data_IF_866665009283
#
_entry.id   IF_866665009283
#
_cell.length_a   1.000
_cell.length_b   1.000
_cell.length_c   1.000
_cell.angle_alpha   90.00
_cell.angle_beta   90.00
_cell.angle_gamma   90.00
#
_symmetry.space_group_name_H-M   'P 1'
#
loop_
_entity.id
_entity.type
_entity.pdbx_description
1 polymer ?
#
# COMPACT_ATOMS: atom_id res chain seq x y z
N UNK A 1 -21.69 -1.86 10.65
CA UNK A 1 -20.20 -1.04 11.16
C UNK A 1 -19.31 -1.30 10.21
N UNK A 2 -18.67 -0.51 9.47
CA UNK A 2 -17.56 -0.25 8.42
C UNK A 2 -16.56 -0.07 8.81
N UNK A 3 -15.26 -0.74 8.97
CA UNK A 3 -14.21 -0.26 9.35
C UNK A 3 -12.85 -0.93 8.18
N UNK A 4 -11.73 0.30 8.11
CA UNK A 4 -10.92 -0.41 7.24
C UNK A 4 -9.87 0.32 7.43
N UNK A 5 -8.41 0.24 6.95
CA UNK A 5 -7.38 0.50 7.50
C UNK A 5 -6.74 1.20 6.13
N UNK A 6 -5.92 2.28 5.62
CA UNK A 6 -5.38 3.15 4.66
C UNK A 6 -4.17 3.10 5.18
N UNK A 7 -2.91 3.40 3.86
CA UNK A 7 -1.91 4.31 4.12
C UNK A 7 -1.33 5.03 4.18
N UNK A 8 -0.79 5.66 4.78
CA UNK A 8 -0.28 6.93 4.93
C UNK A 8 1.19 6.87 4.07
N UNK A 9 1.56 8.06 3.14
CA UNK A 9 2.89 8.08 2.73
C UNK A 9 2.73 9.42 2.48
N UNK A 10 4.46 9.97 3.09
CA UNK A 10 5.65 11.18 2.79
C UNK A 10 4.83 11.78 1.22
N UNK A 11 4.96 12.62 1.11
CA UNK A 11 4.61 13.85 0.04
C UNK A 11 5.57 14.86 0.31
N UNK A 12 6.56 14.96 -0.88
CA UNK A 12 7.41 16.04 -1.29
C UNK A 12 7.21 16.81 -2.63
N UNK A 13 6.50 18.11 -2.28
CA UNK A 13 6.42 18.84 -3.30
C UNK A 13 5.12 18.19 -4.22
N UNK A 14 4.59 17.37 -3.92
CA UNK A 14 3.13 16.44 -4.08
C UNK A 14 3.85 15.36 -5.31
N UNK A 15 5.42 14.89 -4.83
CA UNK A 15 5.20 13.70 -5.23
C UNK A 15 5.63 12.68 -4.00
N UNK A 16 4.89 11.13 -4.59
CA UNK A 16 4.81 10.68 -3.36
C UNK A 16 6.07 9.49 -3.14
N UNK A 17 6.32 9.61 -1.81
CA UNK A 17 7.45 9.44 -1.18
C UNK A 17 7.19 7.41 -0.33
N UNK A 18 7.81 7.60 0.80
CA UNK A 18 7.90 6.27 1.48
C UNK A 18 6.81 6.30 2.19
N UNK A 19 6.09 4.77 2.65
CA UNK A 19 5.00 4.82 3.42
C UNK A 19 5.62 5.43 4.87
N UNK A 20 4.75 6.12 5.67
CA UNK A 20 4.80 6.94 6.67
C UNK A 20 3.92 6.41 7.57
N UNK A 21 2.90 5.57 7.41
CA UNK A 21 2.44 4.40 8.73
C UNK A 21 0.93 4.42 8.05
N UNK A 22 -0.09 4.43 8.74
CA UNK A 22 -1.43 4.09 8.27
C UNK A 22 -2.77 4.62 9.14
N UNK A 23 -3.68 4.79 8.75
CA UNK A 23 -4.99 5.10 9.54
C UNK A 23 -5.66 3.93 9.37
N UNK A 24 -6.41 3.94 10.57
CA UNK A 24 -7.46 2.88 10.79
C UNK A 24 -8.89 3.44 10.88
N UNK A 25 -9.93 3.08 10.12
CA UNK A 25 -11.13 3.95 10.39
C UNK A 25 -12.59 2.87 10.94
N UNK A 26 -12.75 3.45 11.39
CA UNK A 26 -13.99 2.72 12.54
C UNK A 26 -14.99 3.77 11.79
N UNK A 27 -16.62 3.30 11.54
CA UNK A 27 -17.31 3.81 11.11
C UNK A 27 -18.72 3.32 12.06
N UNK A 28 -19.29 3.88 13.14
CA UNK A 28 -20.40 3.14 14.17
C UNK A 28 -21.00 3.91 14.22
N UNK A 29 -22.35 3.96 13.17
CA UNK A 29 -23.66 4.58 13.44
C UNK A 29 -23.37 6.23 13.35
N UNK A 30 -23.60 6.96 14.78
CA UNK A 30 -23.54 8.40 14.84
C UNK A 30 -22.03 8.37 14.81
N UNK A 31 -21.00 7.81 15.25
CA UNK A 31 -19.95 8.25 15.86
C UNK A 31 -18.75 7.73 14.97
N UNK A 32 -17.47 8.38 14.12
CA UNK A 32 -16.59 7.86 13.61
C UNK A 32 -15.37 7.78 13.70
N UNK A 33 -14.69 7.16 14.21
CA UNK A 33 -13.43 7.08 14.64
C UNK A 33 -12.22 6.92 13.45
N UNK A 34 -11.20 7.73 13.46
CA UNK A 34 -9.75 7.13 12.87
C UNK A 34 -8.40 7.50 13.60
N UNK A 35 -7.88 6.58 13.66
CA UNK A 35 -6.44 6.38 14.35
C UNK A 35 -5.37 6.65 13.02
N UNK A 36 -4.83 7.75 13.19
CA UNK A 36 -3.14 8.15 12.58
C UNK A 36 -2.30 7.46 13.45
N UNK A 37 -1.35 6.41 12.84
CA UNK A 37 -0.17 5.94 13.52
C UNK A 37 0.56 5.97 12.29
N UNK A 38 1.64 7.30 12.41
CA UNK A 38 2.70 7.50 12.00
C UNK A 38 3.99 6.79 12.31
N UNK A 39 4.65 5.86 11.31
CA UNK A 39 6.24 5.97 11.72
C UNK A 39 7.02 5.86 10.61
N UNK A 40 8.78 5.60 10.97
CA UNK A 40 9.00 6.18 9.56
C UNK A 40 9.65 7.46 9.42
N UNK A 41 9.17 8.77 9.64
CA UNK A 41 9.15 9.81 9.47
C UNK A 41 10.98 9.88 9.74
N UNK A 42 12.00 9.57 9.50
CA UNK A 42 13.59 10.01 10.12
C UNK A 42 13.54 10.24 11.50
N UNK A 43 13.84 11.44 11.67
CA UNK A 43 14.30 12.66 12.70
C UNK A 43 13.70 13.35 13.00
N UNK A 44 12.11 13.59 12.06
CA UNK A 44 11.30 14.67 11.96
C UNK A 44 10.72 14.56 13.67
N UNK A 45 10.77 15.78 14.26
CA UNK A 45 10.19 16.27 15.60
C UNK A 45 9.04 17.41 15.26
N UNK A 46 7.88 17.75 15.53
CA UNK A 46 7.34 18.47 15.56
C UNK A 46 5.60 18.53 15.34
N UNK A 47 4.67 19.59 15.24
CA UNK A 47 3.25 19.29 15.07
C UNK A 47 2.99 18.98 13.74
N UNK A 48 2.02 18.21 13.40
CA UNK A 48 0.88 17.88 12.30
C UNK A 48 -0.31 18.61 12.41
N UNK A 49 -1.25 18.94 11.50
CA UNK A 49 -2.57 19.88 11.36
C UNK A 49 -3.25 18.61 10.42
N UNK A 50 -4.40 17.87 11.00
CA UNK A 50 -4.42 16.91 10.32
C UNK A 50 -6.55 16.95 9.57
N UNK A 51 -6.09 17.19 8.72
CA UNK A 51 -7.36 17.77 7.28
C UNK A 51 -8.05 16.16 7.18
N UNK A 52 -9.65 16.14 6.77
CA UNK A 52 -10.60 15.33 6.23
C UNK A 52 -10.64 16.33 5.24
N UNK A 53 -10.57 15.74 3.75
CA UNK A 53 -10.60 15.88 2.31
C UNK A 53 -11.99 15.73 2.14
N UNK A 54 -12.37 16.36 0.93
CA UNK A 54 -13.69 16.52 0.30
C UNK A 54 -13.16 16.69 -1.15
N UNK A 55 -14.59 16.76 -1.98
CA UNK A 55 -14.57 16.75 -3.21
C UNK A 55 -14.80 18.57 -3.12
N UNK A 56 -14.54 18.90 -4.40
CA UNK A 56 -14.27 20.40 -4.71
C UNK A 56 -13.26 21.79 -4.05
N UNK A 57 -12.14 20.86 -3.36
CA UNK A 57 -10.94 21.70 -2.83
C UNK A 57 -11.78 21.79 -1.49
N UNK A 58 -12.54 21.51 -0.62
CA UNK A 58 -12.94 21.38 0.82
C UNK A 58 -12.22 20.57 1.50
N UNK A 59 -12.09 21.21 2.72
CA UNK A 59 -10.84 20.36 3.69
C UNK A 59 -11.46 20.77 5.23
N UNK A 60 -11.18 19.91 6.12
CA UNK A 60 -11.90 20.03 7.51
C UNK A 60 -11.00 19.93 8.44
N UNK A 61 -10.16 20.32 8.94
CA UNK A 61 -9.59 20.10 10.29
C UNK A 61 -10.31 19.34 11.34
N UNK A 62 -9.64 18.15 11.43
CA UNK A 62 -9.84 17.06 12.22
C UNK A 62 -9.44 17.69 13.81
N UNK A 63 -7.96 17.97 13.58
CA UNK A 63 -7.21 18.04 14.82
C UNK A 63 -5.72 18.11 14.74
N UNK A 64 -5.20 18.51 15.42
CA UNK A 64 -3.36 18.20 15.70
C UNK A 64 -3.17 16.87 16.59
N UNK A 65 -1.49 16.89 15.60
CA UNK A 65 -1.30 15.41 16.57
C UNK A 65 0.64 15.88 16.78
N UNK A 66 1.12 15.57 17.48
CA UNK A 66 2.77 15.98 18.15
C UNK A 66 3.14 14.64 17.42
N UNK A 67 4.52 14.13 16.24
CA UNK A 67 5.39 13.88 16.52
C UNK A 67 6.55 14.01 16.83
N UNK A 68 7.41 12.91 17.47
CA UNK A 68 8.48 12.47 18.12
C UNK A 68 9.52 11.54 17.52
N UNK A 69 10.18 11.92 17.35
CA UNK A 69 11.25 10.90 16.85
C UNK A 69 10.61 10.23 15.57
N UNK A 70 10.24 11.20 14.27
CA UNK A 70 9.64 10.16 13.37
C UNK A 70 8.03 9.34 13.68
N UNK A 71 7.23 9.44 14.64
CA UNK A 71 6.56 8.52 14.93
C UNK A 71 5.32 9.50 16.16
N UNK A 72 4.22 9.61 15.50
CA UNK A 72 3.33 9.69 16.05
C UNK A 72 2.03 8.51 16.45
N UNK A 73 0.89 8.82 17.18
CA UNK A 73 -0.65 7.65 17.41
C UNK A 73 -1.43 8.82 17.47
N UNK A 74 -2.53 8.78 17.47
CA UNK A 74 -3.72 9.78 17.88
C UNK A 74 -4.74 9.23 17.22
N UNK A 75 -6.36 9.05 18.00
CA UNK A 75 -7.65 9.29 17.55
C UNK A 75 -8.42 10.09 17.35
N UNK A 76 -9.18 10.50 16.03
CA UNK A 76 -9.77 11.49 16.02
C UNK A 76 -11.21 11.09 16.18
N UNK A 77 -12.25 11.43 16.97
CA UNK A 77 -13.86 10.74 17.15
C UNK A 77 -14.36 12.11 16.32
N UNK A 78 -15.35 11.60 15.12
CA UNK A 78 -16.00 13.22 14.56
C UNK A 78 -17.35 12.29 14.37
N UNK A 79 -19.09 13.59 14.59
CA UNK A 79 -19.36 12.92 13.71
C UNK A 79 -19.68 12.27 12.65
N UNK A 80 -20.39 10.95 12.66
CA UNK A 80 -20.34 10.33 11.07
C UNK A 80 -21.42 11.47 10.25
N UNK A 81 -22.56 11.67 10.40
CA UNK A 81 -23.40 12.50 9.75
C UNK A 81 -22.93 13.61 9.48
N UNK A 82 -22.45 14.52 10.64
CA UNK A 82 -22.01 16.02 10.55
C UNK A 82 -20.99 16.44 11.41
N UNK A 83 -19.86 16.16 9.89
CA UNK A 83 -18.54 16.28 10.72
C UNK A 83 -18.13 17.69 11.04
N UNK A 84 -17.67 17.91 12.01
CA UNK A 84 -17.52 19.43 12.96
C UNK A 84 -18.46 20.60 12.38
N UNK A 85 -19.80 20.27 12.13
CA UNK A 85 -20.80 20.68 12.19
C UNK A 85 -20.33 21.71 10.24
N UNK A 86 -20.16 21.16 9.46
CA UNK A 86 -19.70 21.48 8.57
C UNK A 86 -20.97 21.23 7.49
N UNK A 87 -22.05 20.26 7.91
CA UNK A 87 -22.98 19.58 6.66
C UNK A 87 -22.72 18.37 5.79
N UNK A 88 -21.63 17.74 5.98
CA UNK A 88 -20.59 16.80 5.44
C UNK A 88 -20.81 15.71 6.37
N UNK A 89 -20.85 14.50 5.72
CA UNK A 89 -20.50 12.90 6.71
C UNK A 89 -19.49 12.54 6.24
N UNK A 90 -19.15 11.66 7.61
CA UNK A 90 -17.86 11.07 7.39
C UNK A 90 -17.73 10.10 5.89
N UNK A 91 -18.99 10.01 5.76
CA UNK A 91 -18.55 8.84 4.39
C UNK A 91 -18.38 9.72 3.03
N UNK A 92 -18.39 11.06 2.78
CA UNK A 92 -18.04 11.20 2.22
C UNK A 92 -16.38 11.88 1.49
N UNK A 93 -15.59 11.29 2.66
CA UNK A 93 -14.48 11.49 3.15
C UNK A 93 -13.38 11.16 1.74
N UNK A 94 -12.53 11.56 0.81
CA UNK A 94 -11.96 11.23 -0.21
C UNK A 94 -10.61 10.97 0.43
N UNK A 95 -10.06 11.24 1.45
CA UNK A 95 -8.67 10.90 1.99
C UNK A 95 -8.37 12.04 2.91
N UNK A 96 -7.19 11.66 3.96
CA UNK A 96 -6.58 12.26 5.39
C UNK A 96 -5.55 12.93 4.70
N UNK A 97 -5.32 14.32 4.63
CA UNK A 97 -3.99 14.94 4.86
C UNK A 97 -3.49 15.71 5.97
N UNK A 98 -2.14 15.10 6.39
CA UNK A 98 -1.36 15.81 7.85
C UNK A 98 -0.09 16.92 7.01
N UNK A 99 -0.56 18.46 7.33
CA UNK A 99 0.28 19.19 7.18
C UNK A 99 1.51 19.22 8.37
N UNK A 100 2.32 19.17 7.68
CA UNK A 100 3.97 19.24 8.61
C UNK A 100 4.53 20.38 8.96
N UNK A 101 4.56 21.08 10.58
CA UNK A 101 5.21 22.10 10.83
C UNK A 101 6.58 21.91 10.11
N UNK A 102 7.48 23.34 10.01
CA UNK A 102 8.84 23.17 9.02
C UNK A 102 9.17 22.71 8.50
N UNK A 103 8.30 21.69 7.25
CA UNK A 103 8.95 20.92 6.86
C UNK A 103 9.01 20.53 5.61
N UNK A 104 8.98 22.18 5.12
CA UNK A 104 9.62 22.70 3.11
C UNK A 104 8.86 21.58 2.50
N UNK A 105 7.88 22.12 2.18
CA UNK A 105 6.31 21.69 1.13
C UNK A 105 6.16 19.86 1.59
N UNK A 106 6.49 19.34 2.41
CA UNK A 106 6.02 18.01 3.00
C UNK A 106 4.73 18.00 3.68
N UNK A 107 3.97 16.87 3.43
CA UNK A 107 2.92 16.54 4.14
C UNK A 107 2.98 15.02 3.95
N UNK A 108 2.15 14.25 4.78
CA UNK A 108 1.29 12.92 4.58
C UNK A 108 -0.13 13.19 4.20
N UNK A 109 -0.24 12.43 2.94
CA UNK A 109 -1.73 11.64 2.56
C UNK A 109 -1.88 10.71 2.48
N UNK A 110 -3.33 10.23 2.86
CA UNK A 110 -4.10 8.49 2.45
C UNK A 110 -4.83 9.07 1.50
N UNK A 111 -5.07 8.42 0.48
CA UNK A 111 -6.11 8.96 -0.66
C UNK A 111 -6.98 7.40 -0.31
N UNK A 112 -8.49 7.92 -0.69
CA UNK A 112 -9.39 6.39 -0.83
C UNK A 112 -10.16 6.81 -1.92
N UNK A 113 -9.81 7.75 -2.96
CA UNK A 113 -10.57 7.72 -4.45
C UNK A 113 -9.11 7.68 -5.04
N UNK A 114 -9.71 7.66 -6.41
CA UNK A 114 -9.22 7.08 -7.33
C UNK A 114 -8.79 8.71 -8.22
N UNK A 115 -9.42 9.79 -8.09
CA UNK A 115 -9.07 11.31 -7.85
C UNK A 115 -7.90 11.63 -6.78
N UNK A 116 -6.87 11.41 -7.02
CA UNK A 116 -5.99 11.38 -6.04
C UNK A 116 -5.24 13.16 -6.22
N UNK A 117 -5.75 13.87 -6.95
CA UNK A 117 -5.62 14.90 -7.20
C UNK A 117 -6.47 16.20 -6.13
N UNK A 118 -7.69 15.43 -5.82
CA UNK A 118 -8.14 16.39 -4.96
C UNK A 118 -7.56 15.74 -3.70
N UNK A 119 -6.79 15.61 -3.21
CA UNK A 119 -6.64 14.93 -2.07
C UNK A 119 -4.77 15.64 -1.93
N UNK A 120 -4.08 15.67 -2.51
CA UNK A 120 -2.55 15.99 -3.07
C UNK A 120 -2.32 17.02 -3.75
N UNK A 121 -3.54 17.30 -4.65
CA UNK A 121 -3.65 18.71 -5.31
C UNK A 121 -3.04 18.57 -6.66
N UNK A 122 -2.96 19.17 -7.86
CA UNK A 122 -2.26 18.80 -9.10
C UNK A 122 -0.47 18.94 -8.86
N UNK A 123 -0.07 18.16 -9.45
CA UNK A 123 1.58 17.92 -9.70
C UNK A 123 2.08 19.45 -9.96
N UNK A 124 3.16 19.99 -9.37
CA UNK A 124 3.49 20.99 -9.93
C UNK A 124 4.30 20.66 -11.21
N UNK A 125 3.81 21.48 -12.47
CA UNK A 125 5.10 21.13 -13.58
C UNK A 125 6.36 20.96 -13.18
N UNK A 126 7.20 20.32 -12.68
CA UNK A 126 8.32 20.00 -12.91
C UNK A 126 8.68 19.96 -14.40
N UNK A 127 9.38 21.11 -15.44
CA UNK A 127 10.20 20.71 -16.85
C UNK A 127 10.63 19.52 -17.05
N UNK A 128 10.19 18.75 -17.84
CA UNK A 128 11.47 17.29 -18.29
C UNK A 128 12.54 18.08 -18.49
N UNK A 129 13.55 17.49 -17.80
CA UNK A 129 15.17 17.35 -18.81
C UNK A 129 15.75 16.63 -18.72
N UNK A 130 15.03 15.37 -19.53
CA UNK A 130 15.87 14.62 -20.23
C UNK A 130 17.12 14.77 -21.47
N UNK A 131 18.22 15.33 -20.92
CA UNK A 131 19.62 15.36 -21.48
C UNK A 131 20.80 14.21 -21.93
N UNK A 132 20.66 13.32 -22.29
CA UNK A 132 21.45 12.55 -23.10
C UNK A 132 23.17 13.42 -22.17
N UNK A 133 24.05 12.65 -21.95
CA UNK A 133 25.56 12.37 -21.50
C UNK A 133 25.79 10.86 -21.34
N UNK A 134 26.02 10.62 -22.76
CA UNK A 134 26.60 8.76 -22.06
C UNK A 134 28.70 8.89 -22.26
N UNK A 135 29.00 8.04 -21.12
CA UNK A 135 30.04 7.23 -21.81
C UNK A 135 31.48 7.76 -20.79
N UNK A 136 32.41 7.25 -20.72
CA UNK A 136 32.17 5.90 -20.08
C UNK A 136 33.40 5.67 -18.62
N UNK A 137 33.12 4.17 -18.21
CA UNK A 137 34.02 3.18 -17.65
C UNK A 137 34.20 3.67 -16.35
N UNK A 138 33.70 2.72 -15.26
CA UNK A 138 35.10 1.95 -14.15
C UNK A 138 34.17 0.61 -13.18
N UNK A 139 34.22 -0.33 -13.70
CA UNK A 139 34.02 -1.29 -12.81
C UNK A 139 34.94 -2.25 -12.29
N UNK A 140 34.60 -2.22 -10.86
CA UNK A 140 35.74 -3.44 -10.52
C UNK A 140 35.07 -4.84 -10.66
N UNK A 141 35.96 -5.54 -11.37
CA UNK A 141 35.41 -7.29 -11.69
C UNK A 141 34.81 -7.95 -10.64
N UNK A 142 33.84 -9.15 -11.65
CA UNK A 142 33.29 -10.54 -10.40
C UNK A 142 34.07 -11.56 -10.11
N UNK A 143 33.52 -12.24 -9.58
CA UNK A 143 34.17 -14.00 -9.63
C UNK A 143 33.45 -14.86 -8.52
N UNK A 144 33.54 -15.85 -8.33
CA UNK A 144 32.78 -16.44 -9.58
C UNK A 144 31.36 -17.42 -9.18
N UNK A 145 30.72 -17.84 -10.02
CA UNK A 145 29.98 -19.74 -10.37
C UNK A 145 28.45 -19.19 -10.06
N UNK A 146 27.05 -19.55 -11.06
CA UNK A 146 27.30 -20.77 -12.08
C UNK A 146 26.04 -20.36 -12.86
N UNK A 147 26.52 -20.13 -14.32
CA UNK A 147 25.50 -20.46 -14.93
C UNK A 147 23.62 -20.90 -15.39
N UNK A 148 23.16 -20.12 -16.30
CA UNK A 148 22.10 -20.08 -17.27
C UNK A 148 21.82 -21.43 -17.43
N UNK A 149 20.74 -21.93 -16.93
CA UNK A 149 19.62 -22.96 -17.79
C UNK A 149 18.07 -22.65 -18.18
N UNK A 150 18.03 -22.52 -19.06
CA UNK A 150 16.64 -22.80 -19.39
C UNK A 150 16.80 -24.05 -19.93
N UNK A 151 15.76 -24.88 -19.10
CA UNK A 151 15.06 -26.29 -19.56
C UNK A 151 13.96 -26.73 -18.73
N UNK A 152 13.12 -26.57 -19.63
CA UNK A 152 11.84 -27.36 -19.66
C UNK A 152 11.91 -28.67 -18.73
N UNK A 153 11.28 -29.00 -17.47
CA UNK A 153 11.00 -30.00 -17.14
C UNK A 153 9.57 -30.41 -16.32
N UNK A 154 8.69 -31.26 -16.92
CA UNK A 154 7.69 -31.36 -16.01
C UNK A 154 8.15 -32.99 -15.46
N UNK A 155 7.98 -32.57 -14.03
CA UNK A 155 7.79 -33.19 -12.95
C UNK A 155 6.85 -33.40 -12.87
N UNK A 156 5.85 -34.86 -13.14
CA UNK A 156 4.52 -35.24 -12.64
C UNK A 156 4.59 -35.69 -11.32
N UNK A 157 4.26 -34.47 -10.30
CA UNK A 157 4.01 -35.03 -8.80
C UNK A 157 2.84 -34.48 -8.57
N UNK A 158 1.76 -34.58 -8.18
CA UNK A 158 0.78 -33.71 -7.69
C UNK A 158 0.98 -32.73 -6.59
N UNK A 159 1.90 -31.64 -6.93
CA UNK A 159 2.07 -30.47 -6.56
C UNK A 159 1.35 -29.59 -6.72
N UNK A 160 0.80 -28.17 -6.28
CA UNK A 160 0.15 -27.31 -6.52
C UNK A 160 1.21 -26.20 -7.82
N UNK A 161 0.39 -26.26 -8.85
CA UNK A 161 0.75 -25.62 -10.12
C UNK A 161 1.11 -24.10 -9.65
N UNK A 162 1.60 -23.26 -9.71
CA UNK A 162 2.75 -21.78 -9.64
C UNK A 162 2.99 -21.04 -10.89
N UNK A 163 2.06 -20.39 -11.37
CA UNK A 163 2.57 -19.53 -12.72
C UNK A 163 2.66 -17.91 -12.27
N UNK A 164 3.36 -17.38 -13.29
CA UNK A 164 3.70 -16.25 -13.22
C UNK A 164 2.64 -15.47 -13.93
N UNK A 165 2.04 -14.00 -13.87
CA UNK A 165 1.52 -13.46 -14.56
C UNK A 165 1.52 -11.96 -14.37
N UNK A 166 1.26 -11.34 -15.52
CA UNK A 166 1.17 -9.79 -15.64
C UNK A 166 0.03 -9.15 -15.14
N UNK A 167 -0.10 -7.88 -14.48
CA UNK A 167 -1.19 -7.61 -14.20
C UNK A 167 -2.34 -7.04 -15.18
N UNK A 168 -1.68 -7.05 -16.69
CA UNK A 168 -2.88 -7.24 -18.07
C UNK A 168 -3.36 -8.45 -17.94
N UNK A 169 -2.54 -9.28 -17.37
CA UNK A 169 -3.83 -10.30 -17.76
C UNK A 169 -4.70 -10.98 -16.94
N UNK A 170 -4.91 -10.16 -15.89
CA UNK A 170 -6.03 -9.74 -14.75
C UNK A 170 -7.46 -9.29 -15.70
N UNK A 171 -7.46 -9.18 -17.35
CA UNK A 171 -8.64 -8.79 -17.55
C UNK A 171 -9.14 -9.87 -18.37
N UNK A 172 -8.08 -11.29 -18.41
CA UNK A 172 -8.62 -12.59 -18.37
C UNK A 172 -9.79 -13.27 -17.37
N UNK A 173 -9.65 -12.91 -16.69
CA UNK A 173 -9.96 -13.34 -15.38
C UNK A 173 -11.68 -13.41 -15.49
N UNK A 174 -12.31 -14.95 -15.07
CA UNK A 174 -13.85 -14.76 -14.86
C UNK A 174 -14.66 -13.46 -14.50
N UNK A 175 -15.92 -13.08 -14.81
CA UNK A 175 -16.12 -11.98 -14.33
C UNK A 175 -16.81 -12.06 -12.94
N UNK A 176 -16.92 -12.87 -12.79
CA UNK A 176 -16.94 -13.17 -11.15
C UNK A 176 -15.51 -12.92 -10.38
N UNK A 177 -14.33 -12.56 -10.60
CA UNK A 177 -13.58 -11.82 -10.31
C UNK A 177 -12.99 -11.06 -10.29
N UNK A 178 -13.37 -10.26 -11.15
CA UNK A 178 -13.36 -8.60 -11.40
C UNK A 178 -13.34 -8.00 -10.42
N UNK A 179 -13.94 -8.09 -9.00
CA UNK A 179 -13.96 -7.46 -8.03
C UNK A 179 -12.08 -7.06 -7.66
N UNK A 180 -11.32 -8.31 -7.81
CA UNK A 180 -9.94 -8.11 -7.29
C UNK A 180 -9.01 -7.22 -8.24
N UNK A 181 -9.58 -6.50 -9.51
CA UNK A 181 -8.75 -6.11 -10.06
C UNK A 181 -8.17 -4.53 -9.31
N UNK A 182 -9.12 -4.13 -8.58
CA UNK A 182 -9.21 -2.60 -7.75
C UNK A 182 -9.05 -2.96 -6.62
N UNK A 183 -8.09 -4.36 -6.08
CA UNK A 183 -7.83 -4.51 -4.82
C UNK A 183 -6.24 -3.81 -4.48
N UNK A 184 -6.81 -2.72 -3.64
CA UNK A 184 -5.54 -1.77 -3.33
C UNK A 184 -4.02 -2.67 -2.81
N UNK A 185 -3.90 -3.94 -1.93
CA UNK A 185 -3.18 -5.13 -1.69
C UNK A 185 -2.46 -5.40 -2.60
N UNK A 186 -2.97 -5.98 -4.13
CA UNK A 186 -2.70 -6.33 -5.57
C UNK A 186 -2.36 -4.84 -5.98
N UNK A 187 -3.02 -3.92 -6.22
CA UNK A 187 -1.88 -2.98 -6.98
C UNK A 187 -0.48 -2.34 -6.10
N UNK A 188 -0.61 -2.52 -4.82
CA UNK A 188 0.60 -2.33 -4.38
C UNK A 188 1.88 -2.77 -4.38
N UNK A 189 1.18 -4.64 -3.94
CA UNK A 189 1.92 -5.50 -4.11
C UNK A 189 2.99 -5.38 -5.76
N UNK A 190 1.98 -5.71 -6.86
CA UNK A 190 2.47 -5.56 -8.29
C UNK A 190 3.04 -4.19 -8.15
N UNK A 191 3.05 -3.12 -7.91
CA UNK A 191 3.94 -1.84 -7.96
C UNK A 191 5.13 -1.94 -7.74
N UNK A 192 5.54 -2.86 -6.49
CA UNK A 192 6.82 -3.08 -5.91
C UNK A 192 7.25 -3.86 -7.07
N UNK A 193 6.89 -5.35 -7.37
CA UNK A 193 7.81 -6.66 -7.24
C UNK A 193 7.65 -6.67 -8.90
N UNK A 194 6.61 -6.22 -9.76
CA UNK A 194 6.14 -6.51 -10.72
C UNK A 194 6.04 -7.50 -11.41
N UNK A 195 5.31 -8.36 -10.52
CA UNK A 195 4.71 -9.58 -11.40
C UNK A 195 3.83 -9.61 -9.74
N UNK A 196 2.98 -10.79 -10.38
CA UNK A 196 1.92 -11.24 -9.63
C UNK A 196 1.61 -13.23 -10.09
N UNK A 197 1.15 -13.98 -9.13
CA UNK A 197 1.44 -15.24 -9.65
C UNK A 197 0.27 -16.24 -9.16
N UNK A 198 -0.49 -16.66 -10.42
CA UNK A 198 -1.58 -17.78 -9.77
C UNK A 198 -1.06 -19.61 -9.48
N UNK A 199 -1.74 -19.82 -8.37
CA UNK A 199 -1.51 -20.88 -8.02
C UNK A 199 -2.97 -21.68 -7.80
N UNK A 200 -2.37 -23.02 -8.52
CA UNK A 200 -3.46 -23.77 -9.16
C UNK A 200 -3.36 -24.84 -8.08
N UNK A 201 -4.27 -25.36 -7.10
CA UNK A 201 -4.11 -26.48 -6.27
C UNK A 201 -4.51 -28.15 -7.07
N UNK A 202 -4.59 -28.88 -7.25
CA UNK A 202 -4.77 -30.46 -7.25
C UNK A 202 -6.20 -30.71 -7.09
N UNK A 203 -7.13 -29.87 -6.63
CA UNK A 203 -8.35 -30.13 -6.47
C UNK A 203 -8.83 -29.21 -8.16
N UNK A 204 -7.92 -28.41 -8.41
CA UNK A 204 -8.17 -27.24 -9.56
C UNK A 204 -8.53 -26.39 -9.09
N UNK A 205 -8.67 -25.58 -7.87
CA UNK A 205 -8.82 -24.08 -7.06
C UNK A 205 -7.66 -23.40 -7.34
N UNK A 206 -8.12 -22.16 -7.75
CA UNK A 206 -7.42 -21.03 -8.48
C UNK A 206 -7.25 -20.11 -7.48
N UNK A 207 -6.27 -19.44 -7.16
CA UNK A 207 -5.41 -18.48 -6.12
C UNK A 207 -4.68 -17.75 -6.80
N UNK A 208 -4.92 -16.47 -6.50
CA UNK A 208 -4.12 -15.33 -6.48
C UNK A 208 -3.18 -14.80 -5.74
N UNK A 209 -2.14 -15.17 -6.32
CA UNK A 209 -0.71 -14.52 -5.11
C UNK A 209 -0.43 -13.05 -5.34
N UNK A 210 -0.40 -12.27 -4.53
CA UNK A 210 0.52 -11.26 -4.77
C UNK A 210 1.80 -11.28 -3.36
N UNK A 211 2.94 -10.64 -4.28
CA UNK A 211 4.33 -11.04 -3.56
C UNK A 211 4.23 -10.20 -2.48
N UNK A 212 5.04 -10.52 -1.32
CA UNK A 212 4.94 -9.62 -0.55
C UNK A 212 6.26 -10.33 0.78
N UNK A 213 6.27 -9.51 2.05
CA UNK A 213 6.65 -10.18 3.13
C UNK A 213 5.73 -10.78 4.02
N UNK A 214 6.59 -11.37 5.33
CA UNK A 214 5.16 -12.20 6.13
C UNK A 214 5.60 -10.77 7.61
N UNK A 215 5.97 -9.77 7.67
CA UNK A 215 6.20 -9.16 8.77
C UNK A 215 4.31 -9.16 9.41
N UNK A 216 4.56 -8.61 10.43
CA UNK A 216 3.00 -8.39 11.00
C UNK A 216 2.06 -7.72 10.69
N UNK A 217 2.77 -6.63 10.15
CA UNK A 217 2.04 -4.96 9.46
C UNK A 217 1.34 -5.71 7.86
N UNK A 218 2.03 -6.21 7.56
CA UNK A 218 1.72 -6.77 5.97
C UNK A 218 0.96 -8.18 5.75
N UNK A 219 0.65 -8.77 7.14
CA UNK A 219 0.15 -10.00 7.52
C UNK A 219 -1.48 -9.60 7.70
N UNK A 220 -1.48 -8.75 8.82
CA UNK A 220 -2.39 -7.86 8.97
C UNK A 220 -3.61 -7.53 7.91
N UNK A 221 -2.52 -6.43 6.93
CA UNK A 221 -2.98 -6.04 5.80
C UNK A 221 -3.83 -6.73 4.79
N UNK A 222 -2.91 -7.61 4.56
CA UNK A 222 -3.34 -9.14 3.45
C UNK A 222 -4.61 -9.77 4.15
N UNK A 223 -4.58 -10.11 5.37
CA UNK A 223 -5.85 -10.63 5.84
C UNK A 223 -6.99 -9.53 5.79
N UNK A 224 -6.88 -8.23 6.08
CA UNK A 224 -7.71 -7.49 5.61
C UNK A 224 -8.55 -6.50 4.24
N UNK A 225 -7.82 -7.14 3.28
CA UNK A 225 -7.70 -7.41 2.01
C UNK A 225 -7.93 -8.55 1.04
N UNK A 226 -8.28 -9.71 1.75
CA UNK A 226 -8.59 -11.33 1.16
C UNK A 226 -7.57 -12.17 1.07
N UNK A 227 -6.25 -11.72 1.84
CA UNK A 227 -5.02 -12.21 1.03
C UNK A 227 -4.88 -13.21 2.56
N UNK A 228 -5.79 -14.29 2.92
CA UNK A 228 -5.18 -14.23 4.25
C UNK A 228 -4.16 -15.25 4.36
N UNK A 229 -3.52 -16.27 3.18
CA UNK A 229 -2.69 -17.46 3.31
C UNK A 229 -1.65 -16.70 2.88
N UNK A 230 -0.67 -17.32 3.24
CA UNK A 230 1.25 -16.74 2.74
C UNK A 230 1.65 -17.88 2.47
N UNK A 231 2.60 -18.02 1.70
CA UNK A 231 3.50 -19.12 1.21
C UNK A 231 4.94 -18.33 1.10
N UNK A 232 6.13 -18.94 1.49
CA UNK A 232 7.30 -18.10 1.58
C UNK A 232 7.93 -18.89 -0.05
N UNK A 233 8.79 -17.77 -0.73
CA UNK A 233 9.37 -18.43 -1.60
C UNK A 233 9.95 -19.14 -1.58
N UNK A 234 10.91 -18.97 -0.43
CA UNK A 234 11.73 -20.37 0.23
C UNK A 234 11.49 -20.96 1.30
N UNK A 235 12.08 -22.06 1.88
CA UNK A 235 11.91 -22.75 2.65
C UNK A 235 12.21 -21.88 4.04
N UNK A 236 11.35 -22.03 4.73
CA UNK A 236 11.43 -21.37 5.73
C UNK A 236 10.90 -21.70 7.12
N UNK A 237 11.53 -21.65 8.59
CA UNK A 237 10.19 -22.05 9.33
C UNK A 237 9.34 -21.01 9.76
N UNK A 238 8.77 -21.65 10.68
CA UNK A 238 7.42 -20.54 11.32
C UNK A 238 8.30 -19.68 12.31
N UNK A 239 9.62 -19.78 12.85
CA UNK A 239 9.90 -18.29 13.39
C UNK A 239 10.35 -17.42 12.70
N UNK A 240 10.93 -17.84 11.14
CA UNK A 240 11.64 -16.61 9.93
C UNK A 240 10.48 -16.17 9.78
N UNK A 241 9.39 -17.10 8.99
CA UNK A 241 7.81 -15.84 9.11
C UNK A 241 7.36 -15.01 9.75
N UNK A 242 7.31 -15.30 11.12
CA UNK A 242 7.21 -14.14 12.04
C UNK A 242 8.18 -13.30 12.24
N UNK A 243 9.21 -13.67 11.80
CA UNK A 243 10.69 -12.44 11.57
C UNK A 243 10.37 -11.57 10.24
N UNK A 244 9.68 -11.86 9.20
CA UNK A 244 9.87 -11.25 7.80
C UNK A 244 10.54 -11.96 6.80
N UNK A 245 10.23 -12.83 6.21
CA UNK A 245 10.48 -13.22 4.85
C UNK A 245 9.44 -13.21 3.86
N UNK A 246 9.91 -13.20 2.73
CA UNK A 246 9.75 -13.13 1.45
C UNK A 246 8.79 -14.06 0.88
N UNK A 247 7.73 -14.11 0.53
CA UNK A 247 6.89 -15.01 -0.09
C UNK A 247 5.52 -14.53 -1.30
N UNK A 248 4.64 -15.21 -0.96
CA UNK A 248 3.45 -14.99 -1.80
C UNK A 248 2.08 -14.71 -1.07
N UNK A 249 0.94 -13.88 -0.91
CA UNK A 249 -0.06 -13.92 0.02
C UNK A 249 -0.85 -14.08 -1.12
N UNK A 250 -1.82 -14.99 -0.76
CA UNK A 250 -2.78 -16.05 -1.39
C UNK A 250 -4.31 -15.58 -1.45
N UNK A 251 -5.66 -15.08 -2.24
CA UNK A 251 -6.64 -14.89 -2.29
C UNK A 251 -6.96 -15.80 -3.37
N UNK A 252 -8.24 -16.63 -3.01
CA UNK A 252 -9.22 -17.78 -3.69
C UNK A 252 -9.71 -16.84 -5.06
N UNK A 253 -9.54 -17.69 -5.92
CA UNK A 253 -10.44 -17.15 -7.28
C UNK A 253 -11.82 -17.91 -7.79
#
# INVERSE_FOLDING_TARGET
>A
MKRFVTYLYLYDGRIKGNNAGFIKVEINGEKSAFLVQIKNLGKYSGKGRVYLIYEAEAAIEAGELTVKNGEAREIYNVDTENVKDSGKTFLQVLGVKIELENADEKFLASCWTDNTAAVIGKPLKVQADLSNKKNPVSAPKPEPGCQKEIHSQNVDDGQDKIRRIDISELRTLPAKNWYIVNNSFLIHGYANYKHLVIKTDTDGRQYLGVPGVSEPQERMLAGIFGFTEFEPAAPANAADVDSGVFGYWFCQL
#
